data_IF_808257217835
#
_entry.id   IF_808257217835
#
_cell.length_a   1.000
_cell.length_b   1.000
_cell.length_c   1.000
_cell.angle_alpha   90.00
_cell.angle_beta   90.00
_cell.angle_gamma   90.00
#
_symmetry.space_group_name_H-M   'P 1'
#
loop_
_entity.id
_entity.type
_entity.pdbx_description
1 polymer ?
#
# COMPACT_ATOMS: atom_id res chain seq x y z
N UNK A 1 34.87 -9.81 -80.02
CA UNK A 1 34.32 -9.93 -80.96
C UNK A 1 34.63 -8.84 -82.58
N UNK A 2 34.79 -9.80 -83.36
CA UNK A 2 35.86 -8.48 -84.53
C UNK A 2 34.49 -7.97 -85.33
N UNK A 3 34.61 -6.68 -85.33
CA UNK A 3 33.82 -5.18 -86.05
C UNK A 3 34.56 -5.15 -86.97
N UNK A 4 33.95 -5.27 -88.42
CA UNK A 4 34.01 -5.25 -89.89
C UNK A 4 34.33 -3.66 -89.95
N UNK A 5 35.60 -2.91 -90.29
CA UNK A 5 36.10 -1.28 -90.39
C UNK A 5 35.02 -0.65 -90.82
N UNK A 6 34.88 0.17 -90.35
CA UNK A 6 33.85 1.50 -90.68
C UNK A 6 32.30 1.11 -90.00
N UNK A 7 32.54 -0.28 -89.48
CA UNK A 7 30.74 -0.48 -88.83
C UNK A 7 30.62 0.05 -87.28
N UNK A 8 29.23 -0.07 -87.18
CA UNK A 8 28.81 0.43 -85.64
C UNK A 8 29.07 -0.47 -84.40
N UNK A 9 29.43 -0.67 -83.32
CA UNK A 9 29.25 -1.85 -82.41
C UNK A 9 28.73 -1.32 -81.17
N UNK A 10 28.57 -2.19 -80.58
CA UNK A 10 27.82 -2.14 -79.10
C UNK A 10 28.51 -2.90 -78.27
N UNK A 11 28.33 -2.40 -76.61
CA UNK A 11 28.81 -3.32 -75.70
C UNK A 11 27.63 -3.80 -74.49
N UNK A 12 27.16 -4.85 -74.41
CA UNK A 12 26.25 -4.77 -73.26
C UNK A 12 26.98 -5.07 -71.76
N UNK A 13 26.30 -5.10 -70.72
CA UNK A 13 27.12 -5.52 -69.58
C UNK A 13 25.61 -6.54 -68.79
N UNK A 14 25.79 -7.22 -68.15
CA UNK A 14 25.03 -8.65 -67.77
C UNK A 14 25.32 -8.48 -65.92
N UNK A 15 24.97 -8.24 -65.19
CA UNK A 15 25.48 -8.65 -63.82
C UNK A 15 25.09 -10.23 -63.79
N UNK A 16 26.10 -10.91 -63.30
CA UNK A 16 25.59 -11.96 -62.09
C UNK A 16 24.63 -11.62 -61.01
N UNK A 17 24.54 -12.76 -60.69
CA UNK A 17 23.08 -12.72 -59.46
C UNK A 17 23.76 -12.18 -58.56
N UNK A 18 23.21 -11.08 -57.51
CA UNK A 18 23.45 -10.09 -56.44
C UNK A 18 24.96 -8.99 -57.10
N UNK A 19 25.13 -8.91 -58.20
CA UNK A 19 25.82 -7.77 -58.71
C UNK A 19 24.89 -6.89 -59.67
N UNK A 20 25.19 -6.38 -59.72
CA UNK A 20 24.81 -5.00 -60.46
C UNK A 20 26.22 -3.52 -60.99
N UNK A 21 25.97 -3.43 -62.48
CA UNK A 21 26.09 -2.76 -63.28
C UNK A 21 27.14 -1.20 -62.61
N UNK A 22 28.06 -0.78 -62.75
CA UNK A 22 28.71 0.26 -62.03
C UNK A 22 28.81 1.48 -62.78
N UNK A 23 29.56 0.81 -64.04
CA UNK A 23 30.52 1.99 -64.90
C UNK A 23 31.53 1.29 -65.94
N UNK A 24 31.66 1.64 -67.74
CA UNK A 24 32.11 1.88 -68.17
C UNK A 24 33.48 1.80 -68.10
N UNK A 25 34.64 1.90 -68.39
CA UNK A 25 36.01 2.22 -68.63
C UNK A 25 36.82 1.97 -69.81
N UNK A 26 37.72 2.52 -69.83
CA UNK A 26 38.64 2.43 -71.42
C UNK A 26 37.73 3.44 -72.40
N UNK A 27 37.35 3.32 -73.68
CA UNK A 27 36.95 3.37 -74.75
C UNK A 27 35.66 4.34 -74.83
N UNK A 28 35.22 3.30 -73.74
CA UNK A 28 33.33 4.05 -72.84
C UNK A 28 33.93 3.99 -71.44
N UNK A 29 32.64 5.11 -70.95
CA UNK A 29 32.91 5.77 -69.59
C UNK A 29 31.53 5.87 -68.84
N UNK A 30 31.68 5.74 -67.87
CA UNK A 30 30.19 5.94 -67.46
C UNK A 30 29.01 4.89 -67.27
N UNK A 31 27.72 5.12 -67.28
CA UNK A 31 26.53 4.25 -66.81
C UNK A 31 25.89 3.78 -68.31
N UNK A 32 25.78 4.94 -68.64
CA UNK A 32 25.26 4.53 -70.31
C UNK A 32 25.69 4.09 -71.03
N UNK A 33 24.71 3.66 -72.17
CA UNK A 33 25.12 2.55 -73.68
C UNK A 33 26.54 2.81 -73.68
N UNK A 34 27.47 1.50 -73.81
CA UNK A 34 28.57 1.87 -74.71
C UNK A 34 28.17 1.32 -76.37
N UNK A 35 28.33 2.60 -76.74
CA UNK A 35 27.90 2.40 -78.46
C UNK A 35 29.32 2.93 -79.05
N UNK A 36 29.63 2.34 -79.76
CA UNK A 36 30.51 2.93 -81.09
C UNK A 36 30.00 2.60 -82.32
N UNK A 37 30.23 4.03 -83.21
CA UNK A 37 29.99 4.46 -84.74
C UNK A 37 31.52 4.40 -85.38
N UNK A 38 31.37 3.63 -86.76
CA UNK A 38 32.41 4.43 -87.75
C UNK A 38 33.92 3.38 -87.29
N UNK A 39 33.90 1.97 -86.24
CA UNK A 39 34.76 1.67 -85.88
C UNK A 39 35.85 1.65 -86.79
N UNK A 40 37.50 2.31 -86.70
CA UNK A 40 38.18 2.28 -87.71
C UNK A 40 39.46 1.69 -86.60
N UNK A 41 39.97 1.17 -85.72
CA UNK A 41 40.93 1.32 -85.05
C UNK A 41 40.50 0.41 -83.56
N UNK A 42 41.25 -0.91 -83.31
CA UNK A 42 40.94 -1.29 -81.71
C UNK A 42 40.06 -0.20 -80.46
N UNK A 43 39.29 -0.91 -79.87
CA UNK A 43 38.43 -0.91 -79.18
C UNK A 43 38.97 -1.23 -77.82
N UNK A 44 38.80 -1.07 -76.28
CA UNK A 44 38.91 -1.35 -75.13
C UNK A 44 38.36 -0.79 -74.13
N UNK A 45 36.93 -1.57 -73.89
CA UNK A 45 36.13 -1.14 -73.37
C UNK A 45 36.18 -2.43 -71.25
N UNK A 46 36.07 -1.88 -70.78
CA UNK A 46 35.94 -3.03 -69.09
C UNK A 46 34.77 -2.28 -68.67
N UNK A 47 33.60 -3.29 -67.91
CA UNK A 47 32.55 -2.80 -67.42
C UNK A 47 32.53 -3.53 -65.78
N UNK A 48 32.46 -2.45 -65.14
CA UNK A 48 32.50 -3.18 -63.63
C UNK A 48 31.43 -3.32 -62.72
N UNK A 49 31.13 -3.76 -62.05
CA UNK A 49 30.26 -4.88 -61.30
C UNK A 49 30.44 -4.30 -59.68
N UNK A 50 29.45 -4.27 -58.76
CA UNK A 50 29.45 -4.41 -57.05
C UNK A 50 28.31 -5.04 -56.39
N UNK A 51 28.31 -5.92 -55.71
CA UNK A 51 27.63 -6.37 -54.71
C UNK A 51 26.37 -5.53 -54.52
N UNK A 52 25.57 -6.26 -54.49
CA UNK A 52 24.21 -5.52 -54.23
C UNK A 52 23.98 -5.51 -52.38
N UNK A 53 23.82 -4.76 -52.05
CA UNK A 53 23.48 -4.76 -50.62
C UNK A 53 22.02 -4.29 -49.98
N UNK A 54 21.40 -5.06 -48.85
CA UNK A 54 20.21 -5.48 -48.41
C UNK A 54 20.23 -5.16 -47.12
N UNK A 55 19.60 -3.44 -47.13
CA UNK A 55 18.99 -3.13 -45.44
C UNK A 55 18.30 -3.88 -44.69
N UNK A 56 18.89 -4.19 -43.44
CA UNK A 56 17.90 -4.81 -42.28
C UNK A 56 16.91 -3.62 -41.60
N UNK A 57 15.34 -3.50 -41.54
CA UNK A 57 14.89 -2.50 -41.17
C UNK A 57 14.57 -3.14 -39.74
N UNK A 58 13.98 -2.12 -38.62
CA UNK A 58 13.72 -2.41 -37.46
C UNK A 58 12.15 -1.65 -37.53
N UNK A 59 10.77 -3.06 -37.84
CA UNK A 59 9.80 -2.60 -37.87
C UNK A 59 8.86 -3.47 -37.03
N UNK A 60 8.00 -2.63 -36.33
CA UNK A 60 7.70 -1.69 -35.65
C UNK A 60 9.58 -0.94 -34.72
N UNK A 61 9.48 0.41 -34.92
CA UNK A 61 10.81 0.43 -33.68
C UNK A 61 10.87 -0.24 -32.51
N UNK A 62 11.87 -0.63 -31.56
CA UNK A 62 11.61 -1.23 -30.80
C UNK A 62 11.40 -0.28 -29.85
N UNK A 63 9.97 -0.40 -28.28
CA UNK A 63 9.75 -0.05 -27.26
C UNK A 63 9.91 -0.41 -26.45
N UNK A 64 11.06 0.48 -25.22
CA UNK A 64 11.41 -0.12 -24.08
C UNK A 64 12.44 -1.22 -23.87
N UNK A 65 13.35 -0.60 -25.32
CA UNK A 65 15.03 -1.03 -25.05
C UNK A 65 15.33 -1.23 -26.87
N UNK A 66 16.36 -1.84 -27.43
CA UNK A 66 17.15 -1.43 -28.70
C UNK A 66 17.22 -2.62 -29.28
N UNK A 67 17.56 -2.56 -30.98
CA UNK A 67 17.84 -3.77 -31.85
C UNK A 67 19.25 -3.09 -32.42
N UNK A 68 20.03 -3.81 -32.56
CA UNK A 68 21.14 -3.39 -33.77
C UNK A 68 21.68 -4.94 -34.35
N UNK A 69 21.39 -4.76 -35.62
CA UNK A 69 21.59 -5.90 -36.43
C UNK A 69 23.58 -5.82 -37.07
N UNK A 70 24.28 -6.47 -37.52
CA UNK A 70 25.23 -6.32 -37.92
C UNK A 70 25.75 -7.33 -38.80
N UNK A 71 26.20 -7.21 -39.95
CA UNK A 71 26.36 -6.14 -40.81
C UNK A 71 24.54 -5.59 -41.16
N UNK A 72 24.87 -4.38 -41.22
CA UNK A 72 23.55 -3.56 -41.95
C UNK A 72 23.81 -2.41 -42.78
N UNK A 73 23.93 -2.09 -43.93
CA UNK A 73 23.29 -3.05 -44.98
C UNK A 73 24.22 -4.60 -45.00
N UNK A 74 23.33 -5.47 -45.53
CA UNK A 74 23.95 -6.44 -45.55
C UNK A 74 24.04 -7.01 -47.34
N UNK A 75 25.42 -7.43 -47.40
CA UNK A 75 26.16 -8.25 -48.59
C UNK A 75 25.64 -8.99 -49.24
N UNK A 76 25.19 -9.14 -50.80
CA UNK A 76 24.13 -10.05 -51.15
C UNK A 76 24.47 -11.38 -50.79
N UNK A 77 23.96 -12.36 -50.73
CA UNK A 77 24.48 -13.75 -49.47
C UNK A 77 25.55 -14.07 -48.51
N UNK A 78 25.37 -12.65 -48.03
CA UNK A 78 26.12 -12.90 -46.71
C UNK A 78 25.04 -13.07 -45.52
N UNK A 79 25.26 -13.41 -44.40
CA UNK A 79 24.86 -13.57 -43.30
C UNK A 79 24.59 -12.25 -42.39
N UNK A 80 23.49 -11.97 -41.40
CA UNK A 80 23.64 -11.02 -40.24
C UNK A 80 23.00 -11.27 -39.29
N UNK A 81 23.85 -11.01 -37.70
CA UNK A 81 23.02 -11.55 -36.67
C UNK A 81 22.43 -9.74 -36.16
N UNK A 82 21.16 -9.95 -35.29
CA UNK A 82 20.22 -8.75 -34.67
C UNK A 82 20.52 -9.00 -32.79
N UNK A 83 20.86 -8.23 -32.47
CA UNK A 83 21.15 -7.96 -31.06
C UNK A 83 19.82 -7.45 -30.02
N UNK A 84 19.00 -7.94 -29.44
CA UNK A 84 17.73 -7.06 -28.28
C UNK A 84 18.55 -6.66 -27.29
N UNK A 85 19.10 -5.31 -27.09
CA UNK A 85 19.28 -5.11 -25.45
C UNK A 85 18.06 -4.66 -25.04
N UNK A 86 17.38 -4.92 -23.95
CA UNK A 86 16.24 -4.28 -23.08
C UNK A 86 16.87 -2.54 -22.60
N UNK A 87 15.98 -2.22 -22.42
CA UNK A 87 15.99 -0.76 -21.47
C UNK A 87 16.23 -1.69 -19.58
N UNK A 88 16.52 -0.60 -18.82
CA UNK A 88 16.34 -0.77 -17.66
C UNK A 88 15.41 -1.09 -17.02
N UNK A 89 14.86 -2.26 -16.55
CA UNK A 89 13.74 -2.82 -15.82
C UNK A 89 12.98 -3.29 -16.84
N UNK A 90 13.24 -3.77 -18.00
CA UNK A 90 12.84 -4.44 -18.97
C UNK A 90 13.80 -5.72 -19.40
N UNK A 91 12.84 -6.61 -19.78
CA UNK A 91 13.45 -8.35 -20.38
C UNK A 91 12.78 -8.50 -21.70
N UNK A 92 13.73 -8.81 -22.73
CA UNK A 92 13.41 -8.92 -24.33
C UNK A 92 12.40 -10.29 -23.38
N UNK A 93 11.09 -10.55 -24.56
CA UNK A 93 9.92 -11.12 -24.44
C UNK A 93 10.01 -12.32 -26.53
N UNK A 94 10.76 -11.63 -26.74
CA UNK A 94 10.63 -12.73 -28.45
C UNK A 94 11.15 -11.43 -29.61
N UNK A 95 11.53 -11.86 -30.65
CA UNK A 95 11.09 -11.53 -32.12
C UNK A 95 9.89 -11.56 -32.75
N UNK A 96 10.09 -11.02 -34.12
CA UNK A 96 9.09 -10.82 -35.09
C UNK A 96 9.84 -10.17 -36.41
N UNK A 97 9.25 -11.00 -37.21
CA UNK A 97 9.50 -10.22 -38.77
C UNK A 97 9.82 -11.54 -39.78
N UNK A 98 11.41 -11.50 -39.95
CA UNK A 98 12.00 -12.02 -40.71
C UNK A 98 12.95 -12.96 -39.29
N UNK A 99 12.85 -12.54 -38.00
CA UNK A 99 12.97 -13.61 -37.21
C UNK A 99 12.03 -13.71 -36.00
N UNK A 100 12.54 -15.12 -35.73
CA UNK A 100 10.81 -15.33 -34.63
C UNK A 100 11.46 -16.08 -33.52
N UNK A 101 10.49 -15.90 -32.37
CA UNK A 101 11.23 -16.69 -30.80
C UNK A 101 11.95 -15.71 -29.94
N UNK A 102 12.32 -16.44 -29.08
CA UNK A 102 13.68 -16.28 -28.32
C UNK A 102 14.86 -16.58 -28.22
N UNK A 103 15.23 -17.33 -29.00
CA UNK A 103 16.37 -17.37 -29.27
C UNK A 103 17.41 -16.23 -30.27
N UNK A 104 18.34 -16.47 -30.39
CA UNK A 104 19.15 -15.80 -31.33
C UNK A 104 18.50 -14.87 -32.57
N UNK A 105 18.59 -13.71 -33.04
CA UNK A 105 17.98 -13.67 -34.28
C UNK A 105 19.57 -14.08 -35.36
N UNK A 106 19.06 -14.41 -36.20
CA UNK A 106 19.97 -14.98 -37.22
C UNK A 106 19.62 -14.92 -38.42
N UNK A 107 20.04 -13.83 -39.31
CA UNK A 107 19.50 -13.85 -40.95
C UNK A 107 20.80 -14.07 -41.73
N UNK A 108 20.31 -15.81 -42.11
CA UNK A 108 21.39 -16.53 -43.27
C UNK A 108 20.85 -16.22 -44.75
N UNK A 109 21.82 -15.91 -45.37
CA UNK A 109 21.81 -15.66 -47.09
C UNK A 109 21.04 -14.76 -47.61
N UNK A 110 21.30 -13.09 -47.46
CA UNK A 110 20.39 -12.47 -47.18
C UNK A 110 20.40 -11.84 -48.76
N UNK A 111 19.76 -12.52 -49.46
CA UNK A 111 19.19 -11.49 -50.96
C UNK A 111 18.23 -10.56 -51.42
N UNK A 112 17.25 -10.09 -50.10
CA UNK A 112 16.53 -9.73 -49.95
C UNK A 112 16.49 -8.30 -48.96
N UNK A 113 16.22 -7.09 -48.60
CA UNK A 113 15.78 -6.24 -47.52
C UNK A 113 15.14 -7.72 -46.73
N UNK A 114 15.00 -7.22 -45.35
CA UNK A 114 14.73 -8.32 -44.32
C UNK A 114 14.17 -6.84 -43.27
N UNK A 115 12.86 -7.35 -42.46
CA UNK A 115 12.58 -6.78 -41.06
C UNK A 115 12.57 -7.60 -39.99
N UNK A 116 13.20 -6.82 -38.99
CA UNK A 116 12.97 -7.69 -37.70
C UNK A 116 12.43 -6.70 -36.65
N UNK A 117 12.05 -7.41 -35.97
CA UNK A 117 11.41 -6.24 -34.63
C UNK A 117 11.58 -7.39 -33.33
N UNK A 118 11.52 -6.33 -32.07
CA UNK A 118 11.94 -7.33 -30.65
C UNK A 118 11.12 -6.40 -29.94
N UNK A 119 10.30 -7.61 -28.71
CA UNK A 119 9.38 -7.06 -27.99
C UNK A 119 10.26 -7.66 -26.72
N UNK A 120 9.14 -6.79 -25.82
CA UNK A 120 10.31 -6.33 -24.24
C UNK A 120 9.05 -5.98 -23.07
N UNK A 121 9.51 -6.95 -22.10
CA UNK A 121 7.99 -6.51 -21.27
C UNK A 121 8.33 -6.23 -20.21
N UNK A 122 8.02 -5.64 -18.89
CA UNK A 122 8.63 -5.08 -17.93
C UNK A 122 9.05 -6.15 -17.43
N UNK A 123 10.18 -5.69 -16.03
CA UNK A 123 10.39 -6.68 -15.21
C UNK A 123 9.52 -7.17 -13.80
N UNK A 124 9.40 -8.02 -13.23
CA UNK A 124 8.46 -8.25 -12.11
C UNK A 124 8.72 -7.41 -11.06
N UNK A 125 7.98 -6.38 -10.55
CA UNK A 125 8.24 -5.46 -9.51
C UNK A 125 7.28 -5.71 -8.10
N UNK A 126 7.94 -6.75 -7.30
CA UNK A 126 7.44 -7.32 -6.04
C UNK A 126 6.92 -6.03 -5.09
N UNK A 127 5.95 -6.63 -4.22
CA UNK A 127 5.20 -5.43 -4.04
C UNK A 127 5.72 -5.35 -2.28
N UNK A 128 6.00 -4.45 -1.67
CA UNK A 128 6.70 -3.93 -0.28
C UNK A 128 5.49 -3.45 1.02
N UNK A 129 5.66 -3.43 1.93
CA UNK A 129 4.68 -3.13 2.79
C UNK A 129 5.36 -1.37 2.84
N UNK A 130 4.47 -0.46 3.22
CA UNK A 130 4.85 1.32 3.78
C UNK A 130 5.09 1.10 4.91
N UNK A 131 5.81 2.08 5.38
CA UNK A 131 5.81 2.92 6.50
C UNK A 131 4.66 2.64 7.62
N UNK A 132 3.51 2.15 6.76
CA UNK A 132 2.66 2.10 7.92
C UNK A 132 2.04 1.07 8.73
N UNK A 133 3.20 0.06 8.05
CA UNK A 133 3.30 -1.68 8.79
C UNK A 133 4.05 -1.42 9.74
N UNK A 134 3.72 -2.90 10.42
CA UNK A 134 4.70 -3.09 12.01
C UNK A 134 4.45 -2.26 13.05
N UNK A 135 3.78 -0.74 13.10
CA UNK A 135 3.98 0.10 14.05
C UNK A 135 2.42 0.29 14.45
N UNK A 136 2.44 0.28 15.76
CA UNK A 136 0.98 0.44 16.70
C UNK A 136 0.56 2.16 15.76
N UNK A 137 -0.37 1.36 15.79
CA UNK A 137 -1.59 2.87 15.35
C UNK A 137 -2.76 2.77 15.95
N UNK A 138 -3.37 4.23 16.37
CA UNK A 138 -4.73 4.19 16.67
C UNK A 138 -5.54 4.38 15.91
N UNK A 139 -5.21 5.12 14.58
CA UNK A 139 -6.38 5.32 13.54
C UNK A 139 -6.22 4.05 12.77
N UNK A 140 -6.84 3.96 12.15
CA UNK A 140 -6.59 3.17 10.56
C UNK A 140 -6.07 3.58 9.24
N UNK A 141 -5.00 3.38 8.87
CA UNK A 141 -4.03 3.96 7.78
C UNK A 141 -4.45 4.08 7.03
N UNK A 142 -4.45 5.37 6.11
CA UNK A 142 -5.41 5.60 4.93
C UNK A 142 -3.36 6.22 3.93
N UNK A 143 -2.83 6.48 4.69
CA UNK A 143 -1.62 6.58 3.58
C UNK A 143 -0.16 5.90 3.79
N UNK A 144 0.80 5.74 2.99
CA UNK A 144 1.77 4.86 3.24
C UNK A 144 1.72 3.66 3.78
N UNK A 145 1.23 2.84 3.10
CA UNK A 145 0.32 1.81 2.91
C UNK A 145 1.11 0.59 2.26
N UNK A 146 1.75 1.20 0.85
CA UNK A 146 2.60 0.42 0.33
C UNK A 146 3.68 0.96 -0.20
N UNK A 147 4.96 0.53 0.00
CA UNK A 147 6.13 1.38 -0.33
C UNK A 147 6.50 0.92 -1.98
N UNK A 148 5.97 -0.42 -2.41
CA UNK A 148 6.15 -0.54 -3.71
C UNK A 148 4.82 -1.27 -4.26
N UNK A 149 4.22 -0.88 -5.11
CA UNK A 149 2.81 -1.67 -5.33
C UNK A 149 1.54 -0.97 -4.97
N UNK A 150 0.29 -1.20 -5.37
CA UNK A 150 -0.71 -0.70 -5.34
C UNK A 150 -1.22 -1.42 -4.07
N UNK A 151 -1.66 -0.38 -3.27
CA UNK A 151 -2.42 -0.46 -1.70
C UNK A 151 -4.35 -1.10 -2.49
N UNK A 152 -4.59 -2.10 -1.58
CA UNK A 152 -6.00 -2.82 -1.11
C UNK A 152 -6.26 -2.08 -0.14
N UNK A 153 -7.92 -2.60 0.39
CA UNK A 153 -8.55 -1.67 1.06
C UNK A 153 -7.91 -2.22 2.84
N UNK A 154 -7.93 -1.40 3.09
CA UNK A 154 -7.69 -1.82 4.92
C UNK A 154 -8.51 -2.63 5.34
N UNK A 155 -8.21 -3.62 6.30
CA UNK A 155 -9.47 -4.44 6.83
C UNK A 155 -8.63 -4.10 8.30
N UNK A 156 -10.41 -4.44 9.72
CA UNK A 156 -9.75 -3.68 10.31
C UNK A 156 -10.52 -5.00 12.01
N UNK A 157 -9.38 -6.05 12.02
CA UNK A 157 -10.13 -7.36 12.77
C UNK A 157 -8.84 -7.62 13.59
N UNK A 158 -9.46 -8.64 14.89
CA UNK A 158 -8.54 -9.39 15.68
C UNK A 158 -7.12 -8.62 16.41
N UNK A 159 -7.29 -7.01 16.73
CA UNK A 159 -6.19 -6.42 16.71
C UNK A 159 -5.20 -5.68 15.54
N UNK A 160 -5.91 -5.59 14.65
CA UNK A 160 -4.44 -5.38 14.04
C UNK A 160 -5.59 -4.88 12.48
N UNK A 161 -4.60 -3.90 12.09
CA UNK A 161 -5.17 -3.23 10.57
C UNK A 161 -4.58 -3.91 9.44
N UNK A 162 -4.65 -4.56 8.33
CA UNK A 162 -4.59 -5.14 7.61
C UNK A 162 -5.07 -4.72 6.29
N UNK A 163 -3.82 -4.94 5.33
CA UNK A 163 -4.19 -4.79 4.08
C UNK A 163 -3.46 -5.59 3.23
N UNK A 164 -3.39 -5.62 1.67
CA UNK A 164 -2.44 -6.32 0.52
C UNK A 164 -2.00 -4.94 -0.21
N UNK A 165 -0.73 -4.99 -0.54
CA UNK A 165 0.06 -4.75 -1.46
C UNK A 165 0.23 -5.59 -2.71
N UNK A 166 -0.04 -5.53 -3.76
CA UNK A 166 -0.20 -5.91 -5.19
C UNK A 166 0.69 -5.74 -5.93
N UNK A 167 1.48 -6.13 -6.11
CA UNK A 167 2.82 -6.32 -6.89
C UNK A 167 2.43 -6.07 -8.71
N UNK A 168 3.23 -4.84 -9.52
CA UNK A 168 3.40 -4.42 -10.08
C UNK A 168 3.82 -5.32 -11.45
N UNK A 169 3.34 -5.69 -12.81
CA UNK A 169 4.02 -6.00 -13.62
C UNK A 169 4.23 -7.84 -13.57
N UNK A 170 3.09 -8.29 -12.69
CA UNK A 170 3.50 -9.77 -12.36
C UNK A 170 4.38 -9.99 -11.66
N UNK A 171 4.30 -9.04 -10.02
CA UNK A 171 5.48 -9.34 -9.20
C UNK A 171 4.34 -9.72 -8.25
N UNK A 172 5.05 -10.61 -7.10
CA UNK A 172 4.20 -11.03 -6.29
C UNK A 172 3.67 -9.94 -5.12
N UNK A 173 2.24 -10.46 -4.58
CA UNK A 173 1.52 -9.51 -3.41
C UNK A 173 2.61 -9.98 -2.76
N UNK A 174 2.22 -8.93 -1.21
CA UNK A 174 2.49 -8.65 0.29
C UNK A 174 1.59 -8.23 1.20
N UNK A 175 1.28 -9.12 2.01
CA UNK A 175 0.64 -9.08 3.26
C UNK A 175 1.41 -8.12 3.62
N UNK A 176 0.48 -6.99 4.78
CA UNK A 176 1.19 -6.06 5.13
C UNK A 176 -0.39 -6.07 6.80
N UNK A 177 0.28 -5.41 7.91
CA UNK A 177 -0.38 -5.34 9.09
C UNK A 177 -0.01 -4.24 9.73
N UNK A 178 -0.30 -3.81 10.28
CA UNK A 178 -0.24 -2.69 11.93
C UNK A 178 -0.96 -3.33 13.18
N UNK A 179 -0.63 -3.27 14.24
CA UNK A 179 -0.86 -3.96 15.28
C UNK A 179 -1.70 -2.22 15.26
N UNK A 180 -2.99 -2.92 16.70
CA UNK A 180 -3.85 -1.38 17.17
C UNK A 180 -3.06 -1.22 18.04
N UNK A 181 -3.05 0.32 18.80
CA UNK A 181 -2.51 0.84 19.62
C UNK A 181 -2.91 0.42 21.15
N UNK A 182 -1.84 0.12 21.94
CA UNK A 182 -2.48 -0.36 23.20
C UNK A 182 -2.05 1.37 24.05
N UNK A 183 -2.55 1.42 25.24
CA UNK A 183 -2.73 2.20 26.63
C UNK A 183 -1.37 2.00 27.03
N UNK A 184 0.04 2.56 26.36
CA UNK A 184 1.16 2.09 27.92
C UNK A 184 1.31 1.04 28.56
N UNK A 185 1.04 -0.33 28.05
CA UNK A 185 1.34 -1.55 28.67
C UNK A 185 0.71 -2.61 28.70
N UNK A 186 -0.63 -2.59 28.86
CA UNK A 186 -2.20 -3.08 30.18
C UNK A 186 -2.77 -3.90 29.10
N UNK A 187 -2.20 -4.04 27.82
CA UNK A 187 -2.38 -5.06 26.83
C UNK A 187 -4.02 -5.08 26.15
N UNK A 188 -4.38 -4.09 26.32
CA UNK A 188 -5.66 -3.66 25.81
C UNK A 188 -5.17 -2.64 24.74
N UNK A 189 -5.69 -3.50 23.55
CA UNK A 189 -5.40 -2.52 22.24
C UNK A 189 -6.52 -1.71 21.69
N UNK A 190 -6.31 -0.59 21.13
CA UNK A 190 -7.87 0.03 20.61
C UNK A 190 -8.05 0.16 19.42
N UNK A 191 -8.75 0.59 18.72
CA UNK A 191 -8.50 1.49 17.08
C UNK A 191 -9.76 1.83 17.04
N UNK A 192 -9.98 3.44 16.23
CA UNK A 192 -11.13 4.44 15.93
C UNK A 192 -10.54 4.07 14.49
N UNK A 193 -11.98 4.38 14.15
CA UNK A 193 -12.44 4.62 12.73
C UNK A 193 -13.91 5.58 12.43
N UNK A 194 -13.39 6.35 11.65
CA UNK A 194 -14.24 7.36 11.23
C UNK A 194 -14.69 7.15 9.83
N UNK A 195 -16.15 6.71 9.60
CA UNK A 195 -16.82 7.23 8.44
C UNK A 195 -16.11 8.68 7.66
N UNK A 196 -15.62 8.45 6.21
CA UNK A 196 -15.57 9.43 5.47
C UNK A 196 -16.35 10.21 4.51
N UNK A 197 -17.85 9.98 4.39
CA UNK A 197 -19.07 9.72 4.21
C UNK A 197 -19.21 11.48 4.72
N UNK A 198 -19.14 12.34 5.37
CA UNK A 198 -19.10 13.99 5.80
C UNK A 198 -17.73 14.38 5.63
N UNK A 199 -16.89 13.75 5.27
CA UNK A 199 -15.22 14.72 5.18
C UNK A 199 -14.55 14.61 6.00
N UNK A 200 -14.90 13.60 6.97
CA UNK A 200 -14.32 13.77 8.21
C UNK A 200 -12.97 13.26 8.61
N UNK A 201 -11.92 12.99 8.82
CA UNK A 201 -10.58 13.03 8.85
C UNK A 201 -9.92 12.79 10.49
N UNK A 202 -9.20 11.64 10.37
CA UNK A 202 -8.69 11.58 11.86
C UNK A 202 -6.86 12.24 11.65
N UNK A 203 -7.16 13.39 12.97
CA UNK A 203 -6.22 14.38 12.82
C UNK A 203 -5.00 13.67 13.39
N UNK A 204 -5.66 13.24 14.84
CA UNK A 204 -5.18 12.33 15.85
C UNK A 204 -5.27 11.40 17.00
N UNK A 205 -5.03 10.68 17.03
CA UNK A 205 -5.86 9.22 17.94
C UNK A 205 -5.13 8.62 18.34
N UNK A 206 -5.24 8.85 20.23
CA UNK A 206 -3.85 8.34 20.93
C UNK A 206 -4.68 7.53 22.50
N UNK A 207 -4.41 6.20 22.36
CA UNK A 207 -4.79 5.50 23.80
C UNK A 207 -4.02 5.49 24.59
N UNK A 208 -4.32 6.55 25.60
CA UNK A 208 -3.40 7.28 26.95
C UNK A 208 -3.39 6.17 28.04
N UNK A 209 -2.26 5.96 28.77
CA UNK A 209 -2.16 5.14 30.18
C UNK A 209 -2.75 6.36 30.91
N UNK A 210 -3.40 7.69 31.02
CA UNK A 210 -3.63 8.53 32.14
C UNK A 210 -4.67 9.59 31.60
N UNK A 211 -5.91 9.38 32.39
CA UNK A 211 -7.05 9.73 32.27
C UNK A 211 -6.42 11.81 32.59
N UNK A 212 -7.42 12.81 31.67
CA UNK A 212 -7.29 14.10 31.33
C UNK A 212 -7.51 14.56 32.88
N UNK A 213 -8.54 14.12 33.38
CA UNK A 213 -8.74 14.51 34.92
C UNK A 213 -9.56 13.19 35.49
N UNK A 214 -9.70 13.18 37.28
CA UNK A 214 -10.57 11.90 37.93
C UNK A 214 -11.22 11.63 37.47
N UNK A 215 -11.91 10.31 37.11
CA UNK A 215 -13.57 10.22 37.23
C UNK A 215 -14.63 10.37 38.71
N UNK A 216 -15.47 10.84 38.07
CA UNK A 216 -16.52 10.75 39.41
C UNK A 216 -16.47 10.11 40.45
N UNK A 217 -16.78 10.11 41.78
CA UNK A 217 -16.98 9.28 42.65
C UNK A 217 -17.97 8.06 42.12
N UNK A 218 -17.53 6.88 42.21
CA UNK A 218 -18.17 5.33 42.04
C UNK A 218 -18.59 5.63 40.46
N UNK A 219 -17.57 5.68 40.27
CA UNK A 219 -17.64 5.57 38.46
C UNK A 219 -15.89 5.01 37.98
N UNK A 220 -15.60 4.08 37.32
CA UNK A 220 -14.04 3.51 37.22
C UNK A 220 -13.91 3.63 35.24
N UNK A 221 -12.63 3.79 34.84
CA UNK A 221 -12.29 3.05 33.44
C UNK A 221 -12.11 1.96 33.12
N UNK A 222 -12.67 1.12 32.38
CA UNK A 222 -12.62 -0.16 31.98
C UNK A 222 -11.53 -0.46 30.83
N UNK A 223 -11.40 0.51 30.26
CA UNK A 223 -10.23 0.83 29.08
C UNK A 223 -9.83 1.87 29.29
N UNK A 224 -8.59 2.27 28.07
CA UNK A 224 -7.65 3.49 28.07
C UNK A 224 -8.37 4.62 28.29
N UNK A 225 -8.20 5.43 28.05
CA UNK A 225 -8.99 6.95 27.73
C UNK A 225 -8.20 7.32 25.54
N UNK A 226 -9.55 7.30 25.36
CA UNK A 226 -9.27 7.75 23.82
C UNK A 226 -9.23 9.10 23.76
N UNK A 227 -7.69 9.68 23.47
CA UNK A 227 -7.96 11.31 22.68
C UNK A 227 -7.87 11.20 21.16
N UNK A 228 -8.76 12.24 20.73
CA UNK A 228 -9.17 11.80 19.09
C UNK A 228 -9.38 13.42 18.93
N UNK A 229 -8.76 13.54 17.91
CA UNK A 229 -8.94 14.86 17.39
C UNK A 229 -9.58 14.50 15.76
N UNK A 230 -10.77 15.07 15.75
CA UNK A 230 -10.74 15.14 13.94
C UNK A 230 -10.69 16.50 13.06
N UNK A 231 -10.42 16.54 11.76
CA UNK A 231 -10.82 17.50 11.08
C UNK A 231 -11.30 17.42 10.06
N UNK A 232 -12.51 18.46 9.85
CA UNK A 232 -13.50 18.17 8.67
C UNK A 232 -12.29 18.90 7.08
N UNK A 233 -12.62 18.29 6.23
CA UNK A 233 -11.90 18.65 4.65
C UNK A 233 -12.95 19.07 3.95
N UNK A 234 -14.48 18.68 4.17
CA UNK A 234 -15.27 19.03 3.10
C UNK A 234 -16.52 18.51 3.51
N UNK A 235 -17.78 19.11 3.15
CA UNK A 235 -18.96 19.14 3.80
C UNK A 235 -19.54 19.35 5.25
N UNK A 236 -20.67 18.85 5.48
CA UNK A 236 -21.24 19.78 7.17
C UNK A 236 -21.53 18.72 8.02
N UNK A 237 -22.21 17.49 7.37
CA UNK A 237 -22.39 16.62 8.14
C UNK A 237 -21.71 16.05 9.43
N UNK A 238 -22.46 15.33 10.58
CA UNK A 238 -21.49 14.60 11.70
C UNK A 238 -20.60 13.63 11.63
N UNK A 239 -19.95 13.34 12.19
CA UNK A 239 -18.63 12.40 12.56
C UNK A 239 -19.46 11.08 12.95
N UNK A 240 -19.54 10.04 12.32
CA UNK A 240 -19.96 8.60 12.77
C UNK A 240 -18.49 8.16 13.41
N UNK A 241 -18.28 7.92 14.81
CA UNK A 241 -16.99 7.38 15.16
C UNK A 241 -17.61 6.11 15.81
N UNK A 242 -16.37 5.22 14.91
CA UNK A 242 -16.15 3.47 16.38
C UNK A 242 -15.21 3.43 16.82
N UNK A 243 -15.19 3.41 17.94
CA UNK A 243 -14.01 2.60 18.59
C UNK A 243 -14.10 0.76 18.92
N UNK A 244 -12.90 0.32 18.56
CA UNK A 244 -12.89 -1.13 18.53
C UNK A 244 -11.36 -1.20 19.71
N UNK A 245 -12.11 -2.42 20.77
CA UNK A 245 -11.64 -2.87 21.64
C UNK A 245 -10.80 -4.62 21.15
N UNK A 246 -9.89 -4.85 21.92
CA UNK A 246 -9.46 -6.15 21.82
C UNK A 246 -10.07 -7.12 22.73
N UNK A 247 -10.71 -6.62 24.11
CA UNK A 247 -11.61 -7.16 24.80
C UNK A 247 -12.72 -6.29 25.36
N UNK A 248 -13.38 -7.53 25.44
CA UNK A 248 -14.98 -7.05 25.46
C UNK A 248 -15.51 -5.86 26.72
N UNK A 249 -16.06 -4.74 26.64
CA UNK A 249 -16.89 -3.78 27.38
C UNK A 249 -17.56 -4.43 28.16
N UNK A 250 -17.34 -4.13 29.55
CA UNK A 250 -18.78 -5.24 30.70
C UNK A 250 -20.04 -4.53 30.21
N UNK A 251 -20.66 -5.50 30.32
CA UNK A 251 -22.23 -4.96 30.17
C UNK A 251 -22.35 -3.92 30.97
N UNK A 252 -23.27 -3.07 30.88
CA UNK A 252 -23.73 -1.65 31.79
C UNK A 252 -22.76 -0.91 31.72
N UNK A 253 -21.66 -0.45 31.11
CA UNK A 253 -20.72 0.59 30.77
C UNK A 253 -21.54 1.63 30.11
N UNK A 254 -21.37 2.70 30.18
CA UNK A 254 -21.27 3.78 29.75
C UNK A 254 -20.26 4.64 28.91
N UNK A 255 -19.97 5.32 27.75
CA UNK A 255 -19.07 6.10 27.16
C UNK A 255 -18.98 7.36 27.65
N UNK A 256 -18.21 7.75 27.96
CA UNK A 256 -17.60 9.19 28.85
C UNK A 256 -16.95 9.92 28.03
N UNK A 257 -17.22 11.28 28.47
CA UNK A 257 -16.48 12.27 27.33
C UNK A 257 -16.28 13.19 28.60
N UNK A 258 -14.80 13.85 28.09
CA UNK A 258 -14.69 14.72 29.01
C UNK A 258 -14.30 16.12 28.31
N UNK A 259 -15.30 17.27 28.54
CA UNK A 259 -15.76 18.89 28.13
C UNK A 259 -16.35 19.31 28.44
N UNK A 260 -16.83 20.51 27.71
CA UNK A 260 -18.42 21.41 28.17
C UNK A 260 -19.38 20.45 27.45
N UNK A 261 -20.39 20.92 27.84
CA UNK A 261 -21.72 19.97 27.79
C UNK A 261 -23.24 21.39 28.01
N UNK A 262 -24.16 20.74 27.26
CA UNK A 262 -25.53 21.23 27.20
C UNK A 262 -25.76 21.17 28.91
N UNK A 263 -26.86 21.51 30.04
CA UNK A 263 -27.31 21.47 31.24
C UNK A 263 -27.96 20.28 31.08
N UNK A 264 -27.51 19.35 32.42
CA UNK A 264 -28.34 18.08 32.29
C UNK A 264 -27.45 16.80 32.50
N UNK A 265 -26.11 16.98 31.77
CA UNK A 265 -25.53 16.15 31.80
C UNK A 265 -24.09 15.61 32.88
N UNK A 266 -24.97 16.25 34.21
CA UNK A 266 -24.36 15.99 35.54
C UNK A 266 -23.86 17.35 35.95
N UNK A 267 -24.03 18.56 35.12
CA UNK A 267 -23.70 19.87 35.68
C UNK A 267 -24.89 20.88 35.19
N UNK A 268 -24.72 21.97 35.94
CA UNK A 268 -25.90 23.07 35.19
C UNK A 268 -25.84 24.66 35.33
N UNK A 269 -26.08 25.42 33.97
CA UNK A 269 -25.71 26.83 33.87
C UNK A 269 -24.27 27.07 33.68
N UNK A 270 -23.48 28.01 34.22
CA UNK A 270 -21.78 28.10 34.16
C UNK A 270 -20.94 27.21 34.45
N UNK A 271 -20.98 25.92 35.29
CA UNK A 271 -20.58 25.34 35.44
C UNK A 271 -20.40 24.08 34.20
N UNK A 272 -21.16 23.82 33.17
CA UNK A 272 -21.29 22.78 31.76
C UNK A 272 -20.73 23.42 31.00
N UNK A 273 -19.85 25.14 31.13
CA UNK A 273 -18.74 25.50 30.12
C UNK A 273 -17.67 25.39 30.27
N UNK A 274 -17.38 24.63 31.51
CA UNK A 274 -16.22 23.71 31.97
C UNK A 274 -15.87 22.87 31.77
N UNK A 275 -15.01 21.84 31.07
CA UNK A 275 -14.62 20.31 31.14
C UNK A 275 -14.68 19.93 32.26
N UNK A 276 -15.76 18.94 32.31
CA UNK A 276 -16.17 17.96 33.11
C UNK A 276 -16.56 16.06 32.37
N UNK A 277 -16.83 15.61 33.01
CA UNK A 277 -17.02 14.09 33.04
C UNK A 277 -18.58 13.76 32.80
N UNK A 278 -18.78 13.49 31.38
CA UNK A 278 -20.80 12.96 31.47
C UNK A 278 -20.81 11.75 30.47
N UNK A 279 -21.62 11.40 30.69
CA UNK A 279 -21.97 10.06 29.86
C UNK A 279 -22.45 10.78 28.10
N UNK A 280 -21.74 10.42 27.23
CA UNK A 280 -22.33 10.53 25.94
C UNK A 280 -23.72 10.26 25.52
N UNK A 281 -24.58 10.90 25.14
CA UNK A 281 -26.21 10.69 24.62
C UNK A 281 -25.77 10.00 22.90
N UNK A 282 -26.82 8.68 23.23
CA UNK A 282 -26.35 8.22 21.91
C UNK A 282 -25.43 7.10 21.49
N UNK A 283 -24.08 7.25 22.75
CA UNK A 283 -23.40 6.17 22.48
C UNK A 283 -23.81 4.57 22.22
N UNK A 284 -23.28 3.71 21.36
CA UNK A 284 -24.03 2.41 21.50
C UNK A 284 -22.75 1.28 21.31
N UNK A 285 -22.49 0.45 22.72
CA UNK A 285 -21.68 -0.45 22.34
C UNK A 285 -22.40 -1.69 21.43
N UNK A 286 -21.66 -1.69 20.80
CA UNK A 286 -22.04 -3.61 19.98
C UNK A 286 -22.25 -4.59 21.62
N UNK A 287 -22.95 -5.58 20.97
CA UNK A 287 -23.61 -6.62 21.95
C UNK A 287 -22.59 -7.46 22.15
N UNK A 288 -21.29 -7.89 21.43
CA UNK A 288 -20.42 -8.33 22.21
C UNK A 288 -19.25 -7.32 23.15
N UNK A 289 -18.99 -6.75 23.03
CA UNK A 289 -18.50 -5.35 24.07
C UNK A 289 -17.44 -4.82 23.26
N UNK A 290 -17.12 -5.31 21.74
CA UNK A 290 -15.67 -5.21 21.00
C UNK A 290 -16.22 -4.12 20.78
N UNK A 291 -16.66 -3.08 20.05
CA UNK A 291 -17.26 -1.78 19.59
C UNK A 291 -18.03 -1.25 20.41
N UNK A 292 -17.62 0.63 20.29
CA UNK A 292 -18.45 1.27 20.44
C UNK A 292 -18.99 2.52 19.37
N UNK A 293 -20.14 2.54 19.06
CA UNK A 293 -20.57 3.55 17.92
C UNK A 293 -21.15 5.18 18.32
N UNK A 294 -20.65 5.92 17.87
CA UNK A 294 -20.92 7.66 18.43
C UNK A 294 -21.15 8.17 17.45
N UNK A 295 -22.19 9.38 17.52
CA UNK A 295 -22.06 10.21 16.24
C UNK A 295 -21.49 11.73 16.89
N UNK A 296 -20.83 12.86 16.51
CA UNK A 296 -20.03 13.66 17.20
C UNK A 296 -20.45 14.68 15.94
N UNK A 297 -20.57 15.91 16.50
CA UNK A 297 -21.29 17.08 15.90
C UNK A 297 -20.10 18.31 16.41
N UNK A 298 -19.72 18.91 15.22
CA UNK A 298 -18.31 20.36 15.74
C UNK A 298 -19.24 21.53 16.40
N UNK A 299 -19.00 21.79 17.35
CA UNK A 299 -19.44 22.41 18.41
C UNK A 299 -20.45 22.19 18.58
N UNK A 300 -21.00 20.40 19.08
CA UNK A 300 -21.80 19.57 19.34
C UNK A 300 -21.45 19.49 21.03
N UNK A 301 -22.50 18.20 21.65
CA UNK A 301 -22.01 18.11 22.89
C UNK A 301 -20.43 16.26 22.21
N UNK A 302 -20.00 16.62 22.68
CA UNK A 302 -18.07 15.64 22.88
C UNK A 302 -17.67 16.36 22.30
N UNK A 303 -17.66 17.44 21.43
CA UNK A 303 -16.44 18.56 21.29
C UNK A 303 -16.03 19.08 22.92
N UNK A 304 -14.85 19.20 22.75
CA UNK A 304 -14.46 19.67 23.81
C UNK A 304 -13.53 21.34 23.26
N UNK A 305 -13.36 21.58 22.04
CA UNK A 305 -13.32 22.90 21.79
C UNK A 305 -14.31 23.44 20.86
N UNK A 306 -13.71 25.08 20.43
CA UNK A 306 -14.57 25.66 20.16
C UNK A 306 -14.47 26.20 17.87
N UNK A 307 -13.49 25.35 18.13
CA UNK A 307 -12.37 25.50 16.75
C UNK A 307 -13.57 24.81 15.43
N UNK A 308 -13.51 25.80 14.66
CA UNK A 308 -14.57 25.42 13.28
C UNK A 308 -13.82 24.92 12.69
N UNK A 309 -14.73 23.33 11.82
CA UNK A 309 -13.99 22.17 11.49
C UNK A 309 -13.23 21.34 12.15
N UNK A 310 -13.35 21.01 13.31
CA UNK A 310 -12.46 20.73 14.03
C UNK A 310 -12.90 19.98 15.39
N UNK A 311 -13.36 19.25 15.93
CA UNK A 311 -13.48 18.42 17.31
C UNK A 311 -12.12 17.41 18.07
N UNK A 312 -12.39 17.73 19.00
CA UNK A 312 -11.37 17.62 20.11
C UNK A 312 -11.89 16.51 21.26
N UNK A 313 -12.23 15.42 20.69
CA UNK A 313 -13.25 14.33 22.01
C UNK A 313 -12.30 13.44 22.50
N UNK A 314 -11.87 13.63 23.89
CA UNK A 314 -11.31 12.66 24.62
C UNK A 314 -12.67 12.04 25.57
N UNK A 315 -12.24 10.41 25.33
CA UNK A 315 -13.34 9.53 25.93
C UNK A 315 -12.38 8.59 26.32
N UNK A 316 -13.91 7.69 27.13
CA UNK A 316 -13.13 6.74 27.74
C UNK A 316 -14.97 5.82 28.51
N UNK A 317 -14.68 4.44 28.14
CA UNK A 317 -15.63 3.46 28.79
C UNK A 317 -15.67 3.65 30.41
N UNK A 318 -16.47 3.80 30.97
CA UNK A 318 -16.71 3.30 32.21
C UNK A 318 -17.74 3.03 32.56
N UNK A 319 -17.29 1.93 33.68
CA UNK A 319 -18.81 1.13 34.28
C UNK A 319 -18.97 2.08 36.04
N UNK A 320 -20.65 2.43 36.36
CA UNK A 320 -20.71 2.31 37.57
C UNK A 320 -19.37 1.21 38.76
N UNK A 321 -19.01 1.65 39.31
CA UNK A 321 -17.84 0.76 40.57
C UNK A 321 -19.50 0.55 41.50
N UNK A 322 -19.24 -0.55 42.43
CA UNK A 322 -19.89 -0.80 42.98
C UNK A 322 -20.13 -0.14 44.44
N UNK A 323 -21.38 0.67 44.97
CA UNK A 323 -20.22 1.43 46.49
C UNK A 323 -19.17 0.89 47.17
N UNK A 324 -18.25 1.37 47.69
CA UNK A 324 -17.42 0.82 48.73
C UNK A 324 -17.94 0.26 49.55
N UNK A 325 -17.57 -1.09 50.01
CA UNK A 325 -17.25 -1.73 51.16
C UNK A 325 -17.85 -1.11 52.42
N UNK A 326 -18.55 -0.43 53.02
CA UNK A 326 -19.18 -0.01 54.22
C UNK A 326 -17.61 -0.45 55.03
N UNK A 327 -16.63 0.05 55.73
CA UNK A 327 -16.28 -0.01 56.79
C UNK A 327 -16.51 -1.11 56.91
N UNK A 328 -15.79 -2.29 57.79
CA UNK A 328 -15.97 -3.41 58.50
C UNK A 328 -16.26 -3.05 59.85
N UNK A 329 -17.81 -2.85 60.01
CA UNK A 329 -18.31 -2.22 61.47
C UNK A 329 -17.37 -3.33 62.47
N UNK A 330 -16.96 -2.22 63.15
CA UNK A 330 -16.16 -2.70 64.43
C UNK A 330 -17.46 -4.30 65.09
N UNK A 331 -16.76 -5.67 64.79
CA UNK A 331 -17.34 -6.67 66.01
C UNK A 331 -17.52 -6.08 67.09
N UNK A 332 -18.52 -6.05 67.50
CA UNK A 332 -18.85 -4.99 68.81
C UNK A 332 -17.92 -6.49 69.62
N UNK A 333 -16.68 -5.90 70.37
CA UNK A 333 -16.13 -6.64 71.10
C UNK A 333 -16.54 -6.75 72.63
N UNK A 334 -17.17 -7.97 73.08
CA UNK A 334 -17.51 -8.29 74.53
C UNK A 334 -16.56 -7.28 75.79
N UNK A 335 -17.03 -6.22 76.18
CA UNK A 335 -16.06 -5.59 76.83
C UNK A 335 -15.50 -6.55 77.91
N UNK A 336 -14.59 -6.34 78.37
CA UNK A 336 -13.35 -7.06 79.76
C UNK A 336 -14.29 -8.29 80.55
N UNK A 337 -15.72 -7.18 80.95
CA UNK A 337 -16.61 -7.70 81.87
C UNK A 337 -17.42 -8.73 81.09
N UNK A 338 -17.84 -8.81 80.23
CA UNK A 338 -18.52 -10.17 79.41
C UNK A 338 -17.34 -11.29 79.17
N UNK A 339 -16.25 -11.03 78.68
CA UNK A 339 -15.35 -12.08 78.41
C UNK A 339 -14.96 -12.21 80.11
N UNK A 340 -14.63 -11.92 81.06
CA UNK A 340 -14.66 -12.31 82.23
C UNK A 340 -16.11 -13.05 82.52
N UNK A 341 -17.13 -12.55 82.26
CA UNK A 341 -18.31 -13.72 83.25
C UNK A 341 -18.27 -14.82 82.17
N UNK A 342 -17.73 -14.65 80.43
CA UNK A 342 -17.41 -16.53 80.00
C UNK A 342 -16.65 -16.68 80.43
N UNK A 343 -15.75 -16.68 80.64
CA UNK A 343 -14.63 -17.31 81.64
C UNK A 343 -15.10 -18.36 83.08
N UNK A 344 -15.58 -17.61 83.86
CA UNK A 344 -16.24 -18.06 84.70
C UNK A 344 -17.15 -18.85 84.66
N UNK A 345 -17.63 -18.73 83.66
CA UNK A 345 -19.27 -19.86 83.58
C UNK A 345 -18.67 -21.02 82.56
N UNK A 346 -17.22 -20.94 82.02
CA UNK A 346 -16.59 -22.14 81.70
C UNK A 346 -16.07 -22.49 82.67
N UNK A 347 -15.57 -22.26 83.21
CA UNK A 347 -14.69 -22.61 85.24
C UNK A 347 -15.84 -23.48 85.62
N UNK A 348 -16.83 -22.70 85.79
CA UNK A 348 -18.08 -23.39 86.59
C UNK A 348 -18.30 -25.00 86.30
N UNK A 349 -18.63 -24.84 85.04
CA UNK A 349 -18.80 -26.14 84.05
C UNK A 349 -17.71 -26.90 84.09
N UNK A 350 -16.81 -26.68 83.88
CA UNK A 350 -15.41 -27.74 84.28
C UNK A 350 -15.55 -28.04 85.47
N UNK A 351 -15.69 -27.59 86.98
CA UNK A 351 -15.62 -27.93 88.03
C UNK A 351 -16.98 -28.81 88.01
N UNK A 352 -17.72 -28.83 87.62
CA UNK A 352 -19.52 -29.54 87.88
C UNK A 352 -19.25 -30.80 86.89
N UNK A 353 -18.07 -31.01 85.99
CA UNK A 353 -17.85 -32.47 85.17
C UNK A 353 -16.64 -33.12 85.98
N UNK A 354 -15.95 -32.63 87.18
CA UNK A 354 -14.90 -33.16 88.01
C UNK A 354 -15.60 -33.66 89.21
N UNK A 355 -16.36 -33.64 89.85
CA UNK A 355 -17.45 -34.10 90.89
C UNK A 355 -18.21 -35.20 90.45
N UNK A 356 -18.08 -35.62 88.84
CA UNK A 356 -18.98 -36.68 88.74
C UNK A 356 -18.04 -37.97 88.52
N UNK A 357 -16.99 -37.74 88.66
CA UNK A 357 -16.01 -39.52 88.54
C UNK A 357 -15.29 -39.37 89.69
N UNK A 358 -15.89 -39.76 90.63
CA UNK A 358 -15.41 -40.64 91.77
C UNK A 358 -15.85 -41.61 92.04
#
# INVERSE_FOLDING_TARGET
>A
NPVPHGQDASCTATPDAGYHFTGWTGDCTGTGACQFTNVTSTRSVSATFALTTYAISITPAAANGAVTCTPNPVTHGQNASCTATPDTGYHFTGWSGDCAGTGACQLTNVTSTRSVSATFAHDPVDATCGSAANGAVAAKPSANLCATGTPGAVLSASGQYTWQCSGEYGGAAQQCSAPWQGAGGNGNLGAVEVDSANGWEISSAAFAATLPAPLPPHVRAVHAPLGLVLGRVAGNGDAQVTVRFTMPVPQGASYYKYGPSPDGLGCTGAACAQPHWYALPGAQFAPDGMSVTFTLTDGGVGDSDSVPHQITDPGVPVLLAPPAPQAPQAIPALGPWALALLSLLAAGLGAMRRRALL
#
